data_IF_885475958664
#
_entry.id   IF_885475958664
#
_cell.length_a   1.000
_cell.length_b   1.000
_cell.length_c   1.000
_cell.angle_alpha   90.00
_cell.angle_beta   90.00
_cell.angle_gamma   90.00
#
_symmetry.space_group_name_H-M   'P 1'
#
loop_
_entity.id
_entity.type
_entity.pdbx_description
1 polymer ?
#
# COMPACT_ATOMS: atom_id res chain seq x y z
N UNK A 1 23.21 53.67 36.52
CA UNK A 1 23.99 52.34 35.90
C UNK A 1 23.92 51.46 37.17
N UNK A 2 23.51 50.55 36.46
CA UNK A 2 23.27 49.14 37.35
C UNK A 2 21.72 48.17 35.99
N UNK A 3 22.41 47.80 35.14
CA UNK A 3 22.89 46.28 34.57
C UNK A 3 20.77 45.83 34.17
N UNK A 4 20.91 45.69 33.38
CA UNK A 4 19.67 45.19 32.68
C UNK A 4 20.23 43.27 32.80
N UNK A 5 19.31 42.73 33.20
CA UNK A 5 20.23 40.70 33.01
C UNK A 5 19.25 40.47 32.48
N UNK A 6 20.63 39.69 31.47
CA UNK A 6 20.32 38.85 29.97
C UNK A 6 19.50 38.18 29.97
N UNK A 7 18.32 38.12 29.26
CA UNK A 7 17.85 37.32 28.18
C UNK A 7 18.52 36.04 28.42
N UNK A 8 17.58 34.69 28.61
CA UNK A 8 18.46 33.40 29.16
C UNK A 8 17.49 33.06 28.38
N UNK A 9 17.23 32.98 27.05
CA UNK A 9 16.59 31.96 26.03
C UNK A 9 16.96 30.43 25.78
N UNK A 10 17.47 30.27 26.66
CA UNK A 10 17.97 28.33 26.15
C UNK A 10 16.84 27.65 26.70
N UNK A 11 15.99 27.84 25.78
CA UNK A 11 14.67 26.92 25.41
C UNK A 11 14.96 26.45 24.15
N UNK A 12 15.70 25.49 23.15
CA UNK A 12 15.69 24.79 22.68
C UNK A 12 14.83 24.26 21.59
N UNK A 13 13.95 25.05 21.81
CA UNK A 13 12.80 24.65 20.91
C UNK A 13 12.68 23.62 19.73
N UNK A 14 12.25 22.07 20.15
CA UNK A 14 12.12 21.03 19.57
C UNK A 14 11.47 21.93 17.85
N UNK A 15 11.78 22.11 16.93
CA UNK A 15 11.45 22.41 15.88
C UNK A 15 9.92 21.17 15.68
N UNK A 16 9.20 21.26 16.06
CA UNK A 16 8.31 19.97 15.83
C UNK A 16 8.11 19.74 14.27
N UNK A 17 8.66 18.97 13.97
CA UNK A 17 8.82 18.89 12.21
C UNK A 17 7.20 19.31 11.82
N UNK A 18 6.99 19.94 10.79
CA UNK A 18 5.67 20.28 9.93
C UNK A 18 5.08 19.02 9.73
N UNK A 19 4.13 18.03 10.09
CA UNK A 19 3.56 17.22 9.44
C UNK A 19 3.63 17.79 7.89
N UNK A 20 4.25 16.46 7.14
CA UNK A 20 4.39 16.56 5.39
C UNK A 20 3.46 17.09 5.01
N UNK A 21 2.31 16.96 5.41
CA UNK A 21 0.97 17.44 4.34
C UNK A 21 0.54 18.41 5.23
N UNK A 22 0.67 19.99 4.40
CA UNK A 22 -0.34 20.56 4.66
C UNK A 22 -1.38 20.49 3.61
N UNK A 23 -2.78 20.38 4.54
CA UNK A 23 -3.76 19.83 3.76
C UNK A 23 -4.19 21.17 2.85
N UNK A 24 -4.21 21.44 1.69
CA UNK A 24 -4.03 22.34 0.97
C UNK A 24 -5.88 22.06 0.17
N UNK A 25 -6.65 22.94 0.54
CA UNK A 25 -7.66 23.50 0.52
C UNK A 25 -7.42 23.72 -0.97
N UNK A 26 -7.02 24.15 -1.88
CA UNK A 26 -6.96 24.66 -3.13
C UNK A 26 -6.78 23.22 -3.86
N UNK A 27 -5.75 22.41 -3.27
CA UNK A 27 -5.33 21.00 -3.93
C UNK A 27 -6.09 20.19 -3.85
N UNK A 28 -6.95 19.91 -2.63
CA UNK A 28 -8.22 18.81 -2.42
C UNK A 28 -9.31 19.29 -3.42
N UNK A 29 -9.73 20.51 -3.60
CA UNK A 29 -11.04 20.98 -4.06
C UNK A 29 -10.73 20.79 -5.84
N UNK A 30 -9.51 21.22 -6.36
CA UNK A 30 -9.17 20.69 -7.52
C UNK A 30 -8.89 19.04 -7.78
N UNK A 31 -8.26 18.08 -7.34
CA UNK A 31 -8.34 16.93 -6.69
C UNK A 31 -9.79 16.48 -7.44
N UNK A 32 -10.76 16.33 -6.27
CA UNK A 32 -11.73 16.42 -6.07
C UNK A 32 -12.87 16.65 -7.74
N UNK A 33 -12.35 17.75 -8.03
CA UNK A 33 -13.47 18.30 -9.10
C UNK A 33 -12.56 17.06 -10.47
N UNK A 34 -10.93 17.48 -10.85
CA UNK A 34 -10.41 16.48 -11.78
C UNK A 34 -10.63 15.26 -11.96
N UNK A 35 -10.54 14.19 -10.58
CA UNK A 35 -10.88 12.98 -10.76
C UNK A 35 -11.86 12.05 -11.44
N UNK A 36 -12.97 12.74 -11.55
CA UNK A 36 -14.21 12.26 -12.29
C UNK A 36 -13.67 12.28 -14.22
N UNK A 37 -13.15 13.59 -14.40
CA UNK A 37 -12.60 13.60 -15.78
C UNK A 37 -11.46 12.58 -15.97
N UNK A 38 -10.21 12.12 -15.26
CA UNK A 38 -9.52 11.53 -15.80
C UNK A 38 -9.80 10.23 -15.54
N UNK A 39 -10.87 9.98 -14.46
CA UNK A 39 -11.22 8.04 -14.61
C UNK A 39 -11.78 7.55 -15.79
N UNK A 40 -12.84 9.01 -16.21
CA UNK A 40 -13.45 8.71 -17.53
C UNK A 40 -13.00 8.53 -18.82
N UNK A 41 -11.95 9.39 -19.34
CA UNK A 41 -10.86 8.99 -19.77
C UNK A 41 -10.13 8.67 -19.62
N UNK A 42 -9.47 7.71 -18.54
CA UNK A 42 -9.12 6.38 -18.49
C UNK A 42 -9.58 5.34 -18.87
N UNK A 43 -10.75 5.39 -18.82
CA UNK A 43 -11.86 4.14 -18.96
C UNK A 43 -12.23 4.28 -20.17
N UNK A 44 -12.09 5.56 -21.14
CA UNK A 44 -12.50 5.55 -22.65
C UNK A 44 -11.01 5.21 -22.91
N UNK A 45 -9.52 5.54 -22.78
CA UNK A 45 -8.78 4.88 -23.62
C UNK A 45 -8.48 3.48 -23.18
N UNK A 46 -8.84 2.96 -22.03
CA UNK A 46 -9.02 1.37 -21.97
C UNK A 46 -10.04 0.75 -23.10
N UNK A 47 -10.84 1.60 -22.93
CA UNK A 47 -12.19 0.64 -23.92
C UNK A 47 -12.00 0.72 -25.31
N UNK A 48 -10.84 1.64 -25.69
CA UNK A 48 -10.96 2.25 -27.59
C UNK A 48 -9.21 1.56 -28.08
N UNK A 49 -8.52 1.33 -26.97
CA UNK A 49 -7.34 0.54 -27.40
C UNK A 49 -6.80 0.13 -28.98
N UNK A 50 -8.17 -0.77 -29.22
CA UNK A 50 -7.96 -1.61 -30.63
C UNK A 50 -8.47 -0.73 -32.21
N UNK A 51 -8.81 0.74 -32.13
CA UNK A 51 -9.38 1.28 -32.86
C UNK A 51 -8.71 2.58 -33.02
N UNK A 52 -8.25 3.02 -31.63
CA UNK A 52 -7.07 4.28 -31.18
C UNK A 52 -5.96 4.01 -30.65
N UNK A 53 -5.17 5.40 -30.69
CA UNK A 53 -3.40 5.36 -29.77
C UNK A 53 -3.93 5.04 -28.97
N UNK A 54 -3.41 4.24 -27.60
CA UNK A 54 -4.38 3.97 -26.46
C UNK A 54 -4.22 2.11 -26.02
N UNK A 55 -5.12 1.95 -25.47
CA UNK A 55 -5.44 0.44 -25.17
C UNK A 55 -5.27 0.36 -23.51
N UNK A 56 -5.64 -0.90 -22.88
CA UNK A 56 -5.17 -1.13 -21.39
C UNK A 56 -4.25 -1.20 -20.45
N UNK A 57 -2.90 -0.54 -21.01
CA UNK A 57 -1.56 0.08 -20.48
C UNK A 57 -2.01 1.50 -20.16
N UNK A 58 -2.31 2.04 -21.10
CA UNK A 58 -2.45 3.46 -20.45
C UNK A 58 -3.59 4.14 -19.84
N UNK A 59 -4.44 3.55 -20.02
CA UNK A 59 -5.73 3.62 -19.57
C UNK A 59 -5.33 2.51 -18.42
N UNK A 60 -4.91 1.91 -17.69
CA UNK A 60 -5.05 1.06 -16.53
C UNK A 60 -3.43 2.09 -15.91
N UNK A 61 -2.98 2.91 -16.45
CA UNK A 61 -2.04 3.74 -15.68
C UNK A 61 -2.67 4.92 -15.37
N UNK A 62 -3.84 5.40 -16.35
CA UNK A 62 -4.84 6.63 -16.17
C UNK A 62 -5.30 6.66 -14.65
N UNK A 63 -5.87 4.75 -14.90
CA UNK A 63 -6.75 4.40 -13.22
C UNK A 63 -6.01 4.43 -12.39
N UNK A 64 -4.92 3.94 -12.69
CA UNK A 64 -3.39 3.95 -10.87
C UNK A 64 -3.31 5.83 -10.46
N UNK A 65 -3.32 6.53 -11.76
CA UNK A 65 -3.00 8.23 -11.50
C UNK A 65 -4.61 8.55 -10.35
N UNK A 66 -5.34 7.99 -10.46
CA UNK A 66 -6.18 9.02 -9.96
C UNK A 66 -6.22 8.19 -8.61
N UNK A 67 -5.89 6.98 -8.15
CA UNK A 67 -5.05 6.84 -6.80
C UNK A 67 -3.84 7.38 -6.45
N UNK A 68 -2.93 7.76 -6.97
CA UNK A 68 -2.13 8.52 -6.81
C UNK A 68 -2.21 10.24 -6.32
N UNK A 69 -3.48 10.33 -7.32
CA UNK A 69 -4.00 12.05 -7.12
C UNK A 69 -4.86 12.18 -5.46
N UNK A 70 -5.60 11.17 -5.31
CA UNK A 70 -6.36 10.93 -4.33
C UNK A 70 -5.21 10.79 -2.63
N UNK A 71 -4.05 10.06 -2.85
CA UNK A 71 -3.37 9.93 -1.62
C UNK A 71 -2.04 11.33 -1.73
N UNK A 72 -2.33 11.72 -3.01
CA UNK A 72 -1.26 13.22 -2.87
C UNK A 72 -2.35 14.54 -1.74
N UNK A 73 -3.83 14.04 -2.04
CA UNK A 73 -4.81 15.45 -1.79
C UNK A 73 -5.55 14.99 -0.03
N UNK A 74 -5.32 13.67 0.28
CA UNK A 74 -6.33 12.85 1.19
C UNK A 74 -5.23 12.43 1.84
N UNK A 75 -4.11 12.28 2.04
CA UNK A 75 -3.23 11.30 2.72
C UNK A 75 -3.12 9.89 2.35
N UNK A 76 -1.57 9.18 2.28
CA UNK A 76 -1.23 8.24 2.03
C UNK A 76 -1.88 7.01 2.69
N UNK A 77 -1.92 7.25 3.99
CA UNK A 77 -2.32 6.28 5.07
C UNK A 77 -4.16 6.10 4.55
N UNK A 78 -4.63 6.99 4.88
CA UNK A 78 -6.48 7.55 4.37
C UNK A 78 -6.16 6.71 3.28
N UNK A 79 -5.66 6.94 2.01
CA UNK A 79 -6.13 6.19 0.71
C UNK A 79 -5.97 4.92 0.87
N UNK A 80 -5.01 4.38 1.60
CA UNK A 80 -4.19 2.97 1.71
C UNK A 80 -5.73 2.27 2.53
N UNK A 81 -5.84 2.97 3.58
CA UNK A 81 -7.06 2.46 4.35
C UNK A 81 -8.30 2.04 3.63
N UNK A 82 -8.52 3.18 2.68
CA UNK A 82 -9.82 3.42 1.29
C UNK A 82 -9.65 2.12 0.53
N UNK A 83 -8.44 1.83 -0.29
CA UNK A 83 -8.06 0.89 -1.26
C UNK A 83 -7.34 -0.23 -0.43
N UNK A 84 -7.97 -1.46 0.29
CA UNK A 84 -7.58 -2.54 1.11
C UNK A 84 -6.45 -3.06 0.39
N UNK A 85 -5.30 -3.59 0.72
CA UNK A 85 -4.20 -4.23 0.30
C UNK A 85 -4.35 -5.57 -0.55
N UNK A 86 -5.77 -6.20 0.10
CA UNK A 86 -5.99 -7.10 -1.08
C UNK A 86 -6.66 -6.66 -2.29
N UNK A 87 -7.49 -5.82 -2.69
CA UNK A 87 -8.21 -4.81 -4.36
C UNK A 87 -6.24 -4.90 -4.91
N UNK A 88 -5.35 -3.96 -4.10
CA UNK A 88 -4.46 -3.77 -4.94
C UNK A 88 -3.69 -5.07 -5.91
N UNK A 89 -3.44 -5.84 -4.68
CA UNK A 89 -3.06 -7.35 -5.32
C UNK A 89 -3.78 -7.94 -5.93
N UNK A 90 -5.02 -8.13 -5.88
CA UNK A 90 -6.35 -8.90 -6.60
C UNK A 90 -6.84 -8.09 -7.61
N UNK A 91 -6.22 -6.64 -8.13
CA UNK A 91 -6.44 -6.24 -9.49
C UNK A 91 -5.07 -6.87 -10.33
N UNK A 92 -4.04 -6.93 -9.83
CA UNK A 92 -2.97 -7.53 -10.52
C UNK A 92 -3.13 -8.84 -10.94
N UNK A 93 -3.08 -10.19 -10.00
CA UNK A 93 -3.25 -11.63 -9.53
C UNK A 93 -4.53 -11.42 -10.51
N UNK A 94 -5.61 -11.23 -10.65
CA UNK A 94 -6.97 -11.22 -11.70
C UNK A 94 -6.77 -10.60 -12.76
N UNK A 95 -6.01 -9.49 -13.48
CA UNK A 95 -5.21 -8.86 -14.76
C UNK A 95 -4.70 -10.88 -15.10
N UNK A 96 -3.62 -11.13 -14.33
CA UNK A 96 -2.61 -12.02 -14.63
C UNK A 96 -3.59 -13.09 -14.98
N UNK A 97 -4.47 -13.47 -14.18
CA UNK A 97 -5.31 -14.65 -14.74
C UNK A 97 -6.24 -14.82 -15.85
N UNK A 98 -6.59 -13.64 -15.83
CA UNK A 98 -7.52 -13.09 -17.39
C UNK A 98 -6.86 -13.11 -18.01
N UNK A 99 -5.60 -12.85 -18.43
CA UNK A 99 -4.49 -12.48 -19.63
C UNK A 99 -4.06 -14.01 -20.03
N UNK A 100 -4.20 -15.22 -19.08
CA UNK A 100 -3.12 -16.49 -18.92
C UNK A 100 -4.47 -17.29 -19.48
N UNK A 101 -6.03 -16.94 -18.62
CA UNK A 101 -6.91 -17.71 -19.22
C UNK A 101 -7.17 -17.23 -20.86
N UNK A 102 -7.39 -16.55 -21.38
CA UNK A 102 -7.45 -15.74 -23.05
C UNK A 102 -6.34 -16.12 -23.34
N UNK A 103 -4.89 -16.18 -23.26
CA UNK A 103 -3.64 -16.58 -23.87
C UNK A 103 -3.82 -18.38 -24.21
N UNK A 104 -4.33 -19.13 -22.75
CA UNK A 104 -3.55 -20.32 -22.84
C UNK A 104 -4.79 -21.42 -22.86
N UNK A 105 -5.99 -20.83 -23.20
CA UNK A 105 -7.06 -21.56 -23.53
C UNK A 105 -6.92 -22.00 -25.33
N UNK A 106 -6.91 -21.09 -26.06
CA UNK A 106 -6.26 -21.75 -27.52
C UNK A 106 -5.90 -22.94 -27.72
N UNK A 107 -4.70 -23.06 -26.76
CA UNK A 107 -3.77 -23.70 -26.83
C UNK A 107 -4.40 -24.90 -26.18
N UNK A 108 -4.97 -25.10 -25.23
CA UNK A 108 -5.84 -26.10 -24.73
C UNK A 108 -6.74 -26.78 -25.94
N UNK A 109 -7.28 -26.39 -26.52
CA UNK A 109 -7.72 -26.40 -27.69
C UNK A 109 -6.95 -27.15 -29.09
N UNK A 110 -5.79 -27.01 -28.78
CA UNK A 110 -4.90 -27.32 -30.26
C UNK A 110 -4.88 -26.21 -30.94
N UNK A 111 -4.47 -25.15 -30.88
CA UNK A 111 -4.43 -23.88 -31.45
C UNK A 111 -3.21 -22.72 -31.10
N UNK A 112 -3.02 -21.93 -31.53
CA UNK A 112 -1.31 -21.30 -31.12
C UNK A 112 -1.96 -20.01 -29.51
N UNK A 113 -0.94 -20.27 -29.08
CA UNK A 113 -0.98 -18.90 -27.97
C UNK A 113 -1.87 -17.54 -28.64
N UNK A 114 -2.65 -16.79 -27.82
CA UNK A 114 -3.30 -16.05 -28.43
C UNK A 114 -4.28 -15.85 -29.29
N UNK A 115 -4.71 -17.29 -29.93
CA UNK A 115 -5.18 -17.39 -31.31
C UNK A 115 -6.96 -17.35 -30.78
N UNK A 116 -7.28 -16.24 -31.04
CA UNK A 116 -8.58 -15.77 -30.65
C UNK A 116 -9.39 -16.22 -31.78
N UNK A 117 -9.61 -16.68 -32.56
CA UNK A 117 -10.64 -17.42 -33.30
C UNK A 117 -10.73 -19.32 -33.06
N UNK A 118 -9.44 -19.41 -32.17
CA UNK A 118 -10.01 -20.69 -31.03
C UNK A 118 -11.68 -20.72 -30.41
N UNK A 119 -11.99 -19.31 -30.10
CA UNK A 119 -12.98 -19.60 -29.35
C UNK A 119 -14.36 -19.62 -29.91
N UNK A 120 -14.35 -19.41 -31.39
CA UNK A 120 -15.58 -19.22 -32.52
C UNK A 120 -16.38 -20.58 -31.93
N UNK A 121 -15.79 -21.89 -32.18
CA UNK A 121 -16.14 -22.93 -32.38
C UNK A 121 -17.42 -23.50 -31.04
N UNK A 122 -16.80 -22.67 -30.01
CA UNK A 122 -17.18 -22.97 -28.42
C UNK A 122 -18.58 -21.90 -28.23
N UNK A 123 -17.66 -20.87 -28.60
CA UNK A 123 -18.76 -19.24 -27.82
C UNK A 123 -19.40 -18.72 -29.07
N UNK A 124 -19.50 -19.05 -30.22
CA UNK A 124 -19.53 -18.26 -31.46
C UNK A 124 -21.43 -18.36 -31.32
N UNK A 125 -21.91 -19.34 -31.30
CA UNK A 125 -23.01 -19.12 -31.79
C UNK A 125 -23.97 -19.02 -30.11
N UNK A 126 -22.94 -18.88 -29.29
CA UNK A 126 -23.77 -18.40 -27.87
C UNK A 126 -23.47 -16.88 -28.11
N UNK A 127 -22.75 -16.09 -28.48
CA UNK A 127 -22.38 -14.76 -28.42
C UNK A 127 -23.17 -14.24 -29.91
N UNK A 128 -23.74 -15.28 -30.91
CA UNK A 128 -24.13 -15.00 -32.19
C UNK A 128 -23.05 -13.82 -33.15
N UNK A 129 -21.43 -14.30 -32.50
CA UNK A 129 -20.48 -13.27 -32.96
C UNK A 129 -19.76 -14.80 -34.51
N UNK A 130 -19.44 -13.03 -35.53
CA UNK A 130 -18.78 -13.96 -36.33
C UNK A 130 -17.44 -14.43 -36.36
N UNK A 131 -16.38 -15.13 -36.74
CA UNK A 131 -15.04 -15.75 -36.39
C UNK A 131 -14.20 -14.42 -36.55
N UNK A 132 -14.08 -13.40 -37.17
CA UNK A 132 -13.43 -12.73 -37.49
C UNK A 132 -13.05 -11.40 -36.41
N UNK A 133 -14.83 -11.67 -35.60
CA UNK A 133 -15.19 -10.34 -34.81
C UNK A 133 -14.28 -11.13 -33.23
N UNK A 134 -13.92 -12.18 -33.05
CA UNK A 134 -13.24 -13.05 -32.31
C UNK A 134 -11.59 -11.84 -31.96
N UNK A 135 -11.34 -11.39 -33.11
CA UNK A 135 -9.88 -11.54 -33.01
C UNK A 135 -9.94 -10.14 -32.46
N UNK A 136 -11.03 -9.12 -32.96
CA UNK A 136 -11.22 -7.71 -32.24
C UNK A 136 -11.75 -7.90 -30.49
N UNK A 137 -12.75 -8.32 -30.55
CA UNK A 137 -13.34 -8.64 -29.06
C UNK A 137 -12.14 -9.39 -28.00
N UNK A 138 -11.39 -10.22 -28.92
CA UNK A 138 -10.23 -11.07 -27.86
C UNK A 138 -9.04 -10.53 -27.66
N UNK A 139 -8.85 -9.09 -28.39
CA UNK A 139 -8.13 -8.54 -28.30
C UNK A 139 -8.28 -7.35 -27.17
N UNK A 140 -9.84 -7.05 -27.50
CA UNK A 140 -10.37 -5.74 -26.28
C UNK A 140 -10.43 -6.50 -25.26
N UNK A 141 -10.62 -7.70 -24.84
CA UNK A 141 -10.66 -8.54 -23.68
C UNK A 141 -9.09 -8.57 -23.01
N UNK A 142 -8.38 -8.57 -23.80
CA UNK A 142 -6.87 -8.98 -22.81
C UNK A 142 -6.70 -7.67 -22.52
N UNK A 143 -7.18 -6.60 -23.39
CA UNK A 143 -6.19 -5.31 -23.00
C UNK A 143 -7.53 -4.52 -21.51
N UNK A 144 -8.80 -4.78 -21.68
CA UNK A 144 -9.27 -4.01 -20.55
C UNK A 144 -9.57 -5.12 -19.25
N UNK A 145 -9.18 -6.53 -19.40
CA UNK A 145 -9.68 -7.16 -18.21
C UNK A 145 -7.85 -7.81 -17.79
N UNK A 146 -7.46 -8.33 -18.88
CA UNK A 146 -5.93 -8.40 -18.61
C UNK A 146 -4.84 -7.48 -18.49
N UNK A 147 -4.61 -6.18 -19.48
CA UNK A 147 -3.47 -5.64 -19.11
C UNK A 147 -3.91 -4.58 -18.38
N UNK A 148 -5.26 -3.64 -18.27
CA UNK A 148 -5.42 -2.81 -17.77
C UNK A 148 -5.38 -2.98 -16.32
N UNK A 149 -5.68 -4.33 -15.60
CA UNK A 149 -6.09 -4.17 -14.00
C UNK A 149 -4.72 -4.27 -13.83
N UNK A 150 -3.66 -5.13 -14.12
CA UNK A 150 -2.08 -5.62 -14.03
C UNK A 150 -1.76 -4.23 -13.89
N UNK A 151 -1.62 -3.62 -15.08
CA UNK A 151 -1.06 -1.64 -14.91
C UNK A 151 -1.39 -1.24 -13.97
N UNK A 152 -3.08 -1.33 -13.70
CA UNK A 152 -3.51 -0.32 -12.41
C UNK A 152 -3.11 -1.27 -11.31
N UNK A 153 -3.10 -2.20 -11.18
CA UNK A 153 -2.85 -2.63 -9.62
C UNK A 153 -1.14 -2.87 -9.29
N UNK A 154 -0.34 -3.19 -10.42
CA UNK A 154 1.13 -3.13 -10.19
C UNK A 154 1.68 -1.31 -9.63
N UNK A 155 0.68 -0.62 -10.69
CA UNK A 155 1.40 1.28 -10.26
C UNK A 155 1.21 1.39 -9.11
N UNK A 156 -0.02 0.99 -8.46
CA UNK A 156 -0.78 1.27 -7.13
C UNK A 156 0.08 0.36 -6.36
N UNK A 157 0.14 -0.75 -6.68
CA UNK A 157 1.55 -1.75 -5.39
C UNK A 157 2.56 -1.08 -5.44
N UNK A 158 3.22 -0.31 -6.76
CA UNK A 158 4.41 -0.06 -6.19
C UNK A 158 4.46 1.20 -5.67
N UNK A 159 3.70 2.60 -5.98
CA UNK A 159 3.54 3.56 -4.72
C UNK A 159 2.86 3.27 -3.65
N UNK A 160 2.16 2.36 -3.17
CA UNK A 160 2.42 2.20 -1.84
C UNK A 160 3.49 1.57 -1.08
N UNK A 161 3.92 0.80 -1.72
CA UNK A 161 5.00 -0.09 -1.06
C UNK A 161 6.52 0.89 -1.18
N UNK A 162 6.64 1.53 -2.18
CA UNK A 162 7.79 3.06 -2.21
C UNK A 162 6.92 3.94 -1.06
N UNK A 163 5.45 4.64 -0.47
CA UNK A 163 5.49 5.30 0.48
C UNK A 163 5.75 4.80 1.98
N UNK A 164 5.58 3.62 2.11
CA UNK A 164 6.01 2.70 3.29
C UNK A 164 7.50 2.70 3.47
N UNK A 165 8.28 2.98 2.76
CA UNK A 165 9.99 3.41 2.74
C UNK A 165 10.42 1.67 3.50
N UNK A 166 11.85 2.14 3.49
CA UNK A 166 12.70 1.10 3.98
C UNK A 166 12.92 1.13 5.41
N UNK A 167 12.55 -0.34 6.71
CA UNK A 167 12.61 -0.05 7.62
C UNK A 167 13.96 -0.70 7.45
N UNK A 168 15.19 0.39 8.26
CA UNK A 168 16.27 -0.41 8.84
C UNK A 168 16.52 -1.63 9.59
N UNK A 169 17.05 -2.42 9.32
CA UNK A 169 17.39 -3.43 10.11
C UNK A 169 17.80 -3.36 11.77
N UNK A 170 16.95 -3.78 12.66
CA UNK A 170 17.50 -3.61 14.09
C UNK A 170 18.39 -4.14 14.24
N UNK A 171 19.71 -3.51 14.41
CA UNK A 171 21.04 -3.69 14.87
C UNK A 171 20.30 -4.07 16.63
N UNK A 172 20.05 -5.56 16.88
CA UNK A 172 20.02 -5.99 18.53
C UNK A 172 21.32 -6.16 18.66
N UNK A 173 22.32 -5.30 18.98
CA UNK A 173 23.14 -5.53 20.00
C UNK A 173 22.53 -5.60 20.66
N UNK A 174 22.80 -6.88 21.76
CA UNK A 174 22.78 -7.22 23.06
C UNK A 174 23.59 -6.86 24.31
N UNK A 175 22.27 -5.59 24.96
CA UNK A 175 23.03 -5.26 25.81
C UNK A 175 23.04 -5.97 27.09
N UNK A 176 24.79 -6.25 26.52
CA UNK A 176 25.04 -6.96 27.40
C UNK A 176 25.32 -6.30 29.19
N UNK A 177 24.51 -7.02 30.89
CA UNK A 177 24.96 -6.56 31.63
C UNK A 177 25.22 -4.89 32.33
N UNK A 178 23.71 -4.78 32.58
CA UNK A 178 23.95 -4.16 33.91
C UNK A 178 23.01 -5.17 34.63
N UNK A 179 24.02 -5.66 36.24
CA UNK A 179 23.71 -6.69 36.54
C UNK A 179 24.62 -6.02 37.84
N UNK A 180 23.86 -5.14 39.06
CA UNK A 180 24.68 -4.79 40.47
C UNK A 180 23.45 -3.78 40.51
N UNK A 181 23.08 -3.67 41.80
CA UNK A 181 22.72 -3.44 42.72
C UNK A 181 20.78 -3.91 43.12
N UNK A 182 21.10 -5.03 43.86
CA UNK A 182 19.84 -5.56 44.51
C UNK A 182 19.98 -5.37 45.59
N UNK A 183 19.03 -4.21 46.59
CA UNK A 183 19.10 -3.77 47.87
C UNK A 183 18.64 -4.96 48.75
N UNK A 184 19.62 -5.16 49.61
CA UNK A 184 19.45 -6.05 50.49
C UNK A 184 18.16 -5.54 51.55
N UNK A 185 17.01 -6.37 51.44
CA UNK A 185 16.14 -5.88 52.99
C UNK A 185 15.83 -7.69 53.53
N UNK A 186 16.68 -7.51 54.52
CA UNK A 186 16.73 -8.75 55.96
C UNK A 186 14.73 -8.47 56.70
N UNK A 187 14.43 -9.29 56.51
CA UNK A 187 13.31 -9.27 57.62
C UNK A 187 14.13 -10.50 58.79
N UNK A 188 13.80 -8.97 60.03
CA UNK A 188 13.67 -9.91 61.58
C UNK A 188 12.82 -9.57 62.32
N UNK A 189 11.61 -10.16 62.46
CA UNK A 189 11.02 -10.34 63.54
C UNK A 189 11.05 -10.77 65.13
N UNK A 190 11.32 -10.08 65.62
CA UNK A 190 11.36 -10.15 67.23
C UNK A 190 10.12 -9.71 67.91
N UNK A 191 9.05 -11.14 68.90
CA UNK A 191 8.28 -10.41 70.02
C UNK A 191 8.96 -11.02 71.04
N UNK A 192 7.96 -10.25 71.82
CA UNK A 192 8.67 -10.13 73.17
C UNK A 192 8.36 -11.16 74.08
N UNK A 193 8.90 -11.17 74.99
CA UNK A 193 9.00 -12.58 76.06
C UNK A 193 10.18 -12.74 77.04
N UNK A 194 10.64 -12.34 77.80
CA UNK A 194 10.11 -12.85 79.67
C UNK A 194 11.54 -13.68 79.97
N UNK A 195 12.53 -13.34 81.42
CA UNK A 195 12.69 -14.32 82.75
C UNK A 195 14.41 -14.79 82.29
N UNK A 196 15.16 -13.97 83.54
CA UNK A 196 15.66 -14.81 84.00
C UNK A 196 17.03 -14.80 83.58
N UNK A 197 18.09 -14.42 84.67
CA UNK A 197 19.24 -15.07 85.82
C UNK A 197 20.44 -15.19 85.29
N UNK A 198 21.41 -14.29 85.86
CA UNK A 198 22.97 -15.68 86.36
C UNK A 198 23.83 -15.61 85.10
N UNK A 199 25.53 -14.90 85.88
CA UNK A 199 26.78 -15.85 85.84
C UNK A 199 27.73 -15.14 85.28
N UNK A 200 28.49 -14.88 86.22
CA UNK A 200 29.74 -14.37 86.36
C UNK A 200 30.93 -15.39 85.85
N UNK A 201 31.85 -14.78 85.57
CA UNK A 201 33.54 -15.19 85.32
C UNK A 201 33.55 -15.75 83.88
N UNK A 202 34.95 -15.61 82.87
CA UNK A 202 35.72 -15.43 83.47
C UNK A 202 36.50 -14.49 82.56
#
# INVERSE_FOLDING_TARGET
MSSDPADNDTGGTITRQRPVYTESQVIMTTVKAVIPFVLTYGLFITFHGTGSPGGGFQGGALIASVVLMMAFAFGIESTREWLSNALVVGLGTVGVAIFAGIALVPMALGENFLEYTAYYPVLGDILGLKEYEFVKYGMEAVEIGGIALIVAGVLMGLFFALAAGVTPPNDTTPDTESAADTGAASNTNTMTGDIDTEGANK
#
